data_IF_360911778720
#
_entry.id   IF_360911778720
#
_cell.length_a   1.000
_cell.length_b   1.000
_cell.length_c   1.000
_cell.angle_alpha   90.00
_cell.angle_beta   90.00
_cell.angle_gamma   90.00
#
_symmetry.space_group_name_H-M   'P 1'
#
loop_
_entity.id
_entity.type
_entity.pdbx_description
1 polymer ?
#
# COMPACT_ATOMS: atom_id res chain seq x y z
N UNK A 1 -20.59 -3.54 -4.46
CA UNK A 1 -20.38 -2.20 -5.26
C UNK A 1 -18.87 -1.69 -4.67
N UNK A 2 -17.89 -1.51 -5.27
CA UNK A 2 -16.81 -1.14 -4.88
C UNK A 2 -16.64 0.54 -5.35
N UNK A 3 -16.13 1.70 -4.76
CA UNK A 3 -16.30 3.46 -4.89
C UNK A 3 -15.46 3.37 -4.06
N UNK A 4 -14.07 4.26 -5.51
CA UNK A 4 -12.84 4.98 -5.19
C UNK A 4 -13.42 6.39 -4.74
N UNK A 5 -13.05 6.87 -3.84
CA UNK A 5 -12.98 8.37 -3.40
C UNK A 5 -11.40 8.96 -3.52
N UNK A 6 -10.98 9.91 -4.97
CA UNK A 6 -9.84 10.21 -5.47
C UNK A 6 -9.89 11.81 -5.55
N UNK A 7 -8.63 12.37 -5.60
CA UNK A 7 -8.72 14.02 -5.81
C UNK A 7 -6.63 13.82 -6.32
N UNK A 8 -7.17 15.02 -7.21
CA UNK A 8 -5.96 15.03 -7.68
C UNK A 8 -4.89 16.15 -7.17
N UNK A 9 -4.72 16.72 -5.65
CA UNK A 9 -4.60 16.73 -4.56
C UNK A 9 -4.94 16.57 -3.20
N UNK A 10 -3.82 17.06 -2.10
CA UNK A 10 -4.59 17.38 -1.18
C UNK A 10 -5.32 18.03 -0.31
N UNK A 11 -6.33 17.48 0.28
CA UNK A 11 -7.17 18.86 1.52
C UNK A 11 -8.52 18.93 0.57
N UNK A 12 -8.54 18.38 -0.56
CA UNK A 12 -10.17 18.55 -1.27
C UNK A 12 -11.27 18.16 -0.47
N UNK A 13 -11.15 17.42 0.83
CA UNK A 13 -12.14 16.76 1.38
C UNK A 13 -12.67 15.47 1.04
N UNK A 14 -11.77 14.58 0.26
CA UNK A 14 -11.37 13.25 0.24
C UNK A 14 -12.48 12.49 1.22
N UNK A 15 -11.72 12.27 2.59
CA UNK A 15 -11.81 11.54 3.52
C UNK A 15 -13.19 11.88 4.51
N UNK A 16 -13.69 13.63 4.24
CA UNK A 16 -14.65 13.77 4.84
C UNK A 16 -15.92 13.25 4.05
N UNK A 17 -15.62 13.07 2.61
CA UNK A 17 -17.12 12.44 1.95
C UNK A 17 -17.04 11.01 2.44
N UNK A 18 -15.88 10.24 2.07
CA UNK A 18 -15.45 8.71 2.05
C UNK A 18 -16.71 8.30 3.57
N UNK A 19 -15.65 9.00 4.61
CA UNK A 19 -16.63 8.71 5.82
C UNK A 19 -17.77 8.89 6.07
N UNK A 20 -18.38 9.70 5.07
CA UNK A 20 -20.27 10.46 5.53
C UNK A 20 -20.91 9.68 4.86
N UNK A 21 -20.54 9.32 3.36
CA UNK A 21 -21.09 8.60 2.79
C UNK A 21 -20.90 6.79 3.04
N UNK A 22 -19.41 6.41 4.13
CA UNK A 22 -19.73 5.43 4.71
C UNK A 22 -20.90 5.24 5.57
N UNK A 23 -21.27 6.13 6.26
CA UNK A 23 -22.24 6.25 7.84
C UNK A 23 -24.03 6.14 6.95
N UNK A 24 -23.64 7.33 5.87
CA UNK A 24 -24.78 7.42 5.60
C UNK A 24 -25.41 5.90 5.26
N UNK A 25 -24.71 5.74 4.05
CA UNK A 25 -25.24 4.16 3.76
C UNK A 25 -25.33 2.92 5.00
N UNK A 26 -24.30 3.13 5.85
CA UNK A 26 -24.57 2.22 7.37
C UNK A 26 -25.97 2.43 8.05
N UNK A 27 -26.09 4.07 8.00
CA UNK A 27 -27.14 4.01 8.34
C UNK A 27 -28.73 3.87 7.65
N UNK A 28 -28.71 3.96 6.23
CA UNK A 28 -29.88 3.16 5.76
C UNK A 28 -29.85 1.20 5.50
N UNK A 29 -28.85 0.91 6.67
CA UNK A 29 -28.94 -1.27 6.81
C UNK A 29 -27.91 -1.78 5.79
N UNK A 30 -27.29 -0.45 4.80
CA UNK A 30 -26.58 -1.30 4.13
C UNK A 30 -25.18 -2.03 4.85
N UNK A 31 -24.41 -3.33 4.29
CA UNK A 31 -23.74 -3.60 4.58
C UNK A 31 -22.42 -2.44 3.79
N UNK A 32 -21.42 -2.19 4.58
CA UNK A 32 -20.18 -1.06 4.39
C UNK A 32 -19.24 -1.49 4.77
N UNK A 33 -18.17 -1.47 3.91
CA UNK A 33 -16.48 -1.21 4.50
C UNK A 33 -16.00 -0.18 3.67
N UNK A 34 -15.14 0.44 5.27
CA UNK A 34 -14.48 1.98 4.74
C UNK A 34 -12.94 1.07 5.17
N UNK A 35 -12.29 1.44 3.38
CA UNK A 35 -11.08 0.99 3.30
C UNK A 35 -10.00 2.63 3.57
N UNK A 36 -9.50 3.29 4.66
CA UNK A 36 -8.18 4.22 4.31
C UNK A 36 -6.98 3.38 3.18
N UNK A 37 -7.03 3.94 2.27
CA UNK A 37 -5.74 3.11 1.63
C UNK A 37 -4.77 4.61 1.63
N UNK A 38 -5.19 5.85 2.11
CA UNK A 38 -3.73 6.84 2.19
C UNK A 38 -2.80 6.24 3.26
N UNK A 39 -2.09 5.62 2.84
CA UNK A 39 -1.69 4.41 4.06
C UNK A 39 -0.43 5.47 4.86
N UNK A 40 -0.03 6.85 3.63
CA UNK A 40 1.02 7.28 4.55
C UNK A 40 0.82 8.33 5.61
N UNK A 41 -0.81 8.55 5.27
CA UNK A 41 -1.27 9.65 6.49
C UNK A 41 -2.83 9.27 6.66
N UNK A 42 -2.78 7.98 7.10
CA UNK A 42 -4.33 7.34 7.35
C UNK A 42 -5.08 7.93 8.15
N UNK A 43 -6.43 9.18 8.31
CA UNK A 43 -7.05 9.93 8.82
C UNK A 43 -8.25 9.34 8.51
N UNK A 44 -8.99 8.68 8.04
CA UNK A 44 -10.19 8.23 8.67
C UNK A 44 -10.70 7.98 9.67
N UNK A 45 -10.22 7.07 10.46
CA UNK A 45 -10.24 6.52 12.15
C UNK A 45 -10.60 7.92 12.73
N UNK A 46 -9.66 9.08 12.48
CA UNK A 46 -10.35 9.94 13.73
C UNK A 46 -11.57 10.46 13.28
N UNK A 47 -12.57 9.98 12.21
CA UNK A 47 -13.60 10.25 12.26
C UNK A 47 -14.75 9.26 12.86
N UNK A 48 -14.23 8.47 13.22
CA UNK A 48 -14.70 7.02 13.67
C UNK A 48 -14.71 6.80 14.91
N UNK A 49 -15.99 5.96 16.04
CA UNK A 49 -15.55 5.95 17.35
C UNK A 49 -15.06 4.26 16.84
N UNK A 50 -13.87 4.34 16.60
CA UNK A 50 -13.38 2.98 16.03
C UNK A 50 -13.09 2.06 17.38
N UNK A 51 -13.29 1.14 17.35
CA UNK A 51 -12.90 -0.02 18.21
C UNK A 51 -11.78 -0.65 17.52
N UNK A 52 -10.73 -0.43 17.71
CA UNK A 52 -9.39 -1.34 16.85
C UNK A 52 -9.42 -3.35 17.36
N UNK A 53 -9.68 -3.81 16.88
CA UNK A 53 -10.02 -5.34 16.66
C UNK A 53 -8.22 -6.09 16.89
N UNK A 54 -7.46 -5.53 15.19
CA UNK A 54 -6.23 -6.20 15.35
C UNK A 54 -5.42 -5.35 14.21
N UNK A 55 -4.04 -5.81 14.82
CA UNK A 55 -3.32 -4.81 14.03
C UNK A 55 -1.90 -5.44 13.51
N UNK A 56 -1.64 -5.96 12.10
CA UNK A 56 -0.81 -7.45 11.74
C UNK A 56 0.12 -6.20 11.13
N UNK A 57 1.77 -6.84 11.36
CA UNK A 57 2.77 -6.36 10.29
C UNK A 57 2.43 -7.27 8.76
N UNK A 58 3.25 -6.02 7.75
CA UNK A 58 2.84 -6.05 6.43
C UNK A 58 4.90 -6.42 6.13
N UNK A 59 4.94 -7.28 5.54
CA UNK A 59 6.42 -7.61 5.07
C UNK A 59 6.41 -8.05 3.77
N UNK A 60 7.49 -7.47 2.75
CA UNK A 60 7.77 -7.45 1.75
C UNK A 60 9.54 -8.31 1.56
N UNK A 61 9.42 -9.29 0.30
CA UNK A 61 10.95 -10.27 0.48
C UNK A 61 12.03 -9.32 -0.33
N UNK A 62 13.23 -9.38 0.34
CA UNK A 62 14.47 -8.21 0.22
C UNK A 62 15.19 -8.99 -0.46
N UNK A 63 16.09 -8.74 -1.27
CA UNK A 63 17.50 -9.74 -1.15
C UNK A 63 18.00 -9.48 0.00
N UNK A 64 18.74 -10.52 0.27
CA UNK A 64 19.71 -11.09 0.74
C UNK A 64 20.94 -11.85 0.29
N UNK A 65 22.30 -11.24 0.26
CA UNK A 65 23.16 -11.82 -0.48
C UNK A 65 24.41 -12.56 0.51
N UNK A 66 24.95 -14.08 0.47
CA UNK A 66 25.79 -15.07 0.80
C UNK A 66 27.36 -14.66 0.03
N UNK A 67 27.68 -13.65 0.95
CA UNK A 67 28.78 -13.69 0.46
C UNK A 67 30.02 -14.95 0.36
N UNK A 68 29.50 -15.68 1.00
CA UNK A 68 30.54 -17.13 1.11
C UNK A 68 30.23 -17.90 -0.79
N UNK A 69 29.03 -17.75 -1.58
CA UNK A 69 28.17 -18.26 -2.38
C UNK A 69 28.87 -17.00 -3.84
N UNK A 70 28.69 -16.06 -3.44
CA UNK A 70 28.76 -15.02 -4.00
C UNK A 70 29.72 -14.66 -5.32
N UNK A 71 29.95 -15.03 -6.42
CA UNK A 71 31.51 -14.46 -7.13
C UNK A 71 31.34 -13.56 -7.99
N UNK A 72 30.05 -12.33 -7.78
CA UNK A 72 30.32 -11.07 -7.62
C UNK A 72 30.00 -10.95 -9.29
N UNK A 73 29.60 -11.77 -10.31
CA UNK A 73 29.33 -11.71 -11.37
C UNK A 73 28.44 -11.04 -12.05
N UNK A 74 27.54 -9.80 -10.89
CA UNK A 74 26.66 -8.28 -11.71
C UNK A 74 25.90 -9.02 -12.21
N UNK A 75 25.41 -9.95 -12.64
CA UNK A 75 23.82 -10.40 -13.31
C UNK A 75 22.71 -9.82 -12.19
N UNK A 76 22.92 -10.14 -11.58
CA UNK A 76 21.53 -9.33 -9.91
C UNK A 76 21.38 -8.09 -10.41
N UNK A 77 22.78 -7.10 -10.85
CA UNK A 77 22.52 -5.69 -10.99
C UNK A 77 22.03 -5.32 -12.41
N UNK A 78 22.44 -6.21 -13.42
CA UNK A 78 22.14 -5.33 -14.71
C UNK A 78 20.90 -5.98 -15.01
N UNK A 79 20.26 -6.68 -14.13
CA UNK A 79 18.42 -6.38 -14.46
C UNK A 79 17.73 -5.73 -13.64
N UNK A 80 18.50 -5.38 -12.74
CA UNK A 80 17.91 -4.13 -11.64
C UNK A 80 17.51 -2.99 -12.27
N UNK A 81 16.27 -2.94 -12.51
CA UNK A 81 15.84 -1.41 -12.87
C UNK A 81 15.52 -0.31 -11.57
N UNK A 82 15.93 -0.68 -10.42
CA UNK A 82 15.74 0.26 -9.63
C UNK A 82 16.61 0.59 -8.63
N UNK A 83 18.20 0.14 -8.85
CA UNK A 83 19.55 0.00 -8.88
C UNK A 83 19.17 -0.54 -6.89
N UNK A 84 18.23 -1.47 -6.80
CA UNK A 84 18.39 -1.67 -5.36
C UNK A 84 19.35 -2.73 -4.95
N UNK A 85 20.01 -3.25 -5.93
CA UNK A 85 20.87 -4.40 -6.22
C UNK A 85 22.17 -3.99 -6.68
N UNK A 86 23.51 -3.47 -6.45
CA UNK A 86 24.26 -2.85 -6.96
C UNK A 86 26.14 -4.03 -7.03
N UNK A 87 26.27 -4.20 -7.96
CA UNK A 87 27.64 -4.87 -8.09
C UNK A 87 28.84 -3.69 -8.29
N UNK A 88 29.95 -4.01 -7.09
CA UNK A 88 31.21 -3.25 -6.65
C UNK A 88 32.46 -4.53 -6.91
N UNK A 89 32.95 -3.80 -6.71
CA UNK A 89 34.33 -4.59 -7.62
C UNK A 89 34.84 -5.82 -6.74
N UNK A 90 34.58 -6.09 -5.73
CA UNK A 90 34.73 -6.99 -4.35
C UNK A 90 33.34 -7.14 -3.67
N UNK A 91 32.44 -6.46 -4.21
CA UNK A 91 31.57 -7.16 -3.24
C UNK A 91 30.12 -6.63 -3.77
N UNK A 92 28.55 -6.75 -3.19
CA UNK A 92 27.47 -6.87 -3.42
C UNK A 92 26.70 -5.55 -2.78
N UNK A 93 26.21 -4.95 -2.48
CA UNK A 93 25.52 -3.76 -1.58
C UNK A 93 23.47 -4.35 -2.40
N UNK A 94 22.50 -4.63 -1.54
CA UNK A 94 21.28 -4.59 -1.36
C UNK A 94 20.91 -2.80 -0.59
N UNK A 95 20.05 -2.07 -1.35
CA UNK A 95 19.56 -0.95 -0.73
C UNK A 95 17.78 -1.23 -0.60
N UNK A 96 17.45 -2.43 0.42
CA UNK A 96 15.93 -2.56 0.34
C UNK A 96 15.05 -1.69 0.45
N UNK A 97 15.33 -0.87 0.62
CA UNK A 97 14.27 0.63 0.28
C UNK A 97 14.01 0.80 -1.00
N UNK A 98 14.78 0.37 -2.15
CA UNK A 98 14.81 0.82 -3.40
C UNK A 98 14.30 -0.56 -4.17
N UNK A 99 14.28 -1.77 -3.02
CA UNK A 99 13.49 -2.97 -4.06
C UNK A 99 11.87 -3.03 -4.20
N UNK A 100 11.51 -3.51 -4.96
CA UNK A 100 10.22 -3.92 -5.81
C UNK A 100 10.15 -5.39 -5.29
N UNK A 101 10.61 -5.95 -4.65
CA UNK A 101 10.24 -7.42 -4.44
C UNK A 101 9.93 -8.14 -5.70
N UNK A 102 10.77 -8.36 -6.97
CA UNK A 102 10.00 -8.90 -7.92
C UNK A 102 10.67 -9.89 -8.20
N UNK A 103 11.84 -9.89 -7.03
CA UNK A 103 12.34 -11.41 -6.98
C UNK A 103 13.41 -11.99 -8.40
N UNK A 104 14.18 -11.04 -9.28
CA UNK A 104 14.33 -11.04 -10.31
C UNK A 104 15.86 -11.37 -10.04
N UNK A 105 16.48 -10.65 -9.14
CA UNK A 105 17.61 -10.91 -8.56
C UNK A 105 18.31 -12.19 -8.12
N UNK A 106 17.08 -13.08 -7.59
CA UNK A 106 17.10 -14.62 -6.76
C UNK A 106 17.39 -15.19 -8.05
N UNK A 107 16.11 -15.04 -9.18
CA UNK A 107 16.04 -16.27 -10.29
C UNK A 107 17.06 -16.18 -10.95
N UNK A 108 18.23 -14.73 -11.16
CA UNK A 108 19.27 -14.89 -12.20
C UNK A 108 20.65 -15.21 -11.72
N UNK A 109 20.57 -15.37 -10.00
CA UNK A 109 22.11 -15.74 -9.46
C UNK A 109 22.52 -17.28 -9.78
N UNK A 110 23.31 -17.75 -10.61
CA UNK A 110 24.03 -18.22 -11.09
C UNK A 110 24.55 -19.71 -10.04
N UNK A 111 24.69 -18.72 -8.73
CA UNK A 111 25.54 -19.53 -7.87
C UNK A 111 24.80 -20.01 -7.09
N UNK A 112 23.02 -19.09 -6.88
CA UNK A 112 22.30 -19.28 -5.54
C UNK A 112 22.67 -18.73 -4.21
N UNK A 113 23.23 -17.89 -4.42
CA UNK A 113 24.09 -16.86 -3.52
C UNK A 113 23.11 -15.68 -3.06
N UNK A 114 21.88 -15.39 -3.78
CA UNK A 114 21.45 -14.61 -3.48
C UNK A 114 19.65 -15.40 -2.63
N UNK A 115 19.24 -14.93 -1.34
CA UNK A 115 17.68 -15.55 -0.76
C UNK A 115 16.87 -14.36 -0.65
N UNK A 116 16.01 -14.22 -0.23
CA UNK A 116 15.11 -13.55 0.47
C UNK A 116 14.96 -13.44 1.96
N UNK A 117 14.91 -12.09 2.31
CA UNK A 117 14.53 -12.07 3.94
C UNK A 117 13.05 -10.90 3.71
N UNK A 118 12.15 -10.96 4.56
CA UNK A 118 11.32 -10.37 5.04
C UNK A 118 11.52 -8.70 5.51
N UNK A 119 11.17 -8.07 4.96
CA UNK A 119 11.30 -6.70 5.53
C UNK A 119 10.43 -6.03 5.67
N UNK A 120 9.58 -5.35 6.70
CA UNK A 120 8.67 -4.53 7.41
C UNK A 120 8.77 -3.46 6.67
N UNK A 121 7.02 -3.07 6.11
CA UNK A 121 6.68 -1.66 5.39
C UNK A 121 6.12 -0.89 6.13
N UNK A 122 5.09 -1.58 6.81
CA UNK A 122 4.48 -0.93 7.85
C UNK A 122 3.13 -2.16 8.42
N UNK A 123 1.98 -1.28 9.16
CA UNK A 123 1.16 -2.18 9.22
C UNK A 123 -0.34 -2.40 8.63
N UNK A 124 -1.60 -2.67 9.24
CA UNK A 124 -2.80 -3.08 8.72
C UNK A 124 -3.51 -3.13 9.88
N UNK A 125 -4.31 -2.54 10.06
CA UNK A 125 -4.90 -2.25 11.05
C UNK A 125 -6.28 -2.41 11.27
N UNK A 126 -7.43 -3.29 11.73
CA UNK A 126 -9.19 -3.60 11.17
C UNK A 126 -9.87 -3.01 12.69
N UNK A 127 -10.65 -2.62 12.62
CA UNK A 127 -11.81 -2.35 13.13
C UNK A 127 -13.04 -2.36 12.79
N UNK A 128 -14.26 -2.05 13.80
CA UNK A 128 -15.27 -1.39 13.79
C UNK A 128 -16.08 -0.11 14.15
N UNK A 129 -17.00 0.57 13.27
CA UNK A 129 -17.72 1.39 14.24
C UNK A 129 -18.84 1.65 13.77
N UNK A 130 -19.71 1.63 14.42
CA UNK A 130 -21.51 2.27 14.16
C UNK A 130 -21.54 1.54 12.65
N UNK A 131 -21.55 0.17 12.59
CA UNK A 131 -21.86 -0.75 11.12
C UNK A 131 -21.30 -0.48 10.19
N UNK A 132 -19.98 -0.30 10.34
CA UNK A 132 -18.72 0.07 8.90
C UNK A 132 -17.63 -1.06 9.80
N UNK A 133 -17.11 -1.90 8.17
CA UNK A 133 -16.05 -2.77 9.12
C UNK A 133 -15.33 -1.91 8.37
N UNK A 134 -14.01 -1.24 9.29
CA UNK A 134 -12.85 -0.58 8.62
C UNK A 134 -11.71 -1.26 8.69
N UNK A 135 -10.73 -1.09 7.70
CA UNK A 135 -9.38 -1.38 7.27
C UNK A 135 -8.71 -0.09 6.97
N UNK A 136 -7.23 0.14 7.60
CA UNK A 136 -6.43 0.83 7.23
C UNK A 136 -5.30 0.52 7.02
N UNK A 137 -4.43 0.72 6.03
CA UNK A 137 -2.71 0.62 6.13
C UNK A 137 -1.81 2.11 6.64
N UNK A 138 -1.18 1.89 7.42
CA UNK A 138 -0.07 2.77 8.02
C UNK A 138 1.02 2.08 7.87
N UNK A 139 2.15 2.90 6.56
CA UNK A 139 3.28 2.88 5.81
C UNK A 139 4.59 2.65 7.33
N UNK A 140 5.46 1.71 7.40
CA UNK A 140 6.63 2.25 8.20
C UNK A 140 7.21 3.53 7.95
N UNK A 141 7.81 4.46 8.83
CA UNK A 141 8.50 5.70 8.97
C UNK A 141 9.80 5.34 7.77
N UNK A 142 9.66 6.03 6.87
CA UNK A 142 11.07 6.04 5.92
C UNK A 142 10.87 5.28 4.83
N UNK A 143 9.40 4.47 4.62
CA UNK A 143 9.28 3.36 3.64
C UNK A 143 8.96 4.52 2.42
N UNK A 144 9.26 3.78 1.18
CA UNK A 144 9.71 5.00 0.01
C UNK A 144 8.24 4.61 -0.71
N UNK A 145 8.07 3.59 -0.97
CA UNK A 145 6.65 2.76 -1.65
C UNK A 145 5.67 2.44 -0.37
N UNK A 146 4.40 3.35 -1.01
CA UNK A 146 3.21 2.88 -0.26
C UNK A 146 2.21 1.76 -1.46
N UNK A 147 2.64 1.76 -2.59
CA UNK A 147 1.81 0.59 -3.55
C UNK A 147 1.54 -0.44 -2.89
N UNK A 148 2.69 -1.06 -2.75
CA UNK A 148 2.88 -2.70 -1.79
C UNK A 148 1.72 -2.67 -0.43
N UNK A 149 1.78 -1.65 0.35
CA UNK A 149 0.76 -1.88 1.22
C UNK A 149 -0.32 -1.35 1.15
N UNK A 150 -1.24 -0.69 0.10
CA UNK A 150 -1.99 -0.26 -0.29
C UNK A 150 -2.68 -1.47 -1.20
N UNK A 151 -2.23 -2.14 -1.62
CA UNK A 151 -2.39 -3.67 -1.83
C UNK A 151 -3.08 -4.47 -1.13
N UNK A 152 -2.01 -4.54 -0.25
CA UNK A 152 -2.16 -5.38 1.17
C UNK A 152 -3.55 -4.86 2.05
N UNK A 153 -4.18 -3.60 2.11
CA UNK A 153 -5.46 -3.22 2.68
C UNK A 153 -6.89 -3.81 1.52
N UNK A 154 -6.10 -3.22 0.15
CA UNK A 154 -7.22 -4.26 -0.70
C UNK A 154 -7.62 -5.25 -0.58
N UNK A 155 -6.17 -6.41 -0.23
CA UNK A 155 -6.94 -7.66 -0.14
C UNK A 155 -7.64 -7.94 0.91
N UNK A 156 -8.53 -7.13 1.82
CA UNK A 156 -9.22 -7.28 2.79
C UNK A 156 -10.15 -6.91 2.14
N UNK A 157 -10.75 -6.21 1.40
CA UNK A 157 -11.90 -5.90 0.28
C UNK A 157 -12.89 -7.38 0.84
N UNK A 158 -13.87 -6.77 1.90
CA UNK A 158 -15.34 -7.90 1.41
C UNK A 158 -16.04 -8.42 0.57
N UNK A 159 -16.35 -9.61 -0.07
CA UNK A 159 -17.35 -9.68 -0.86
C UNK A 159 -18.67 -9.47 -1.35
N UNK A 160 -19.28 -8.84 -0.46
CA UNK A 160 -20.31 -8.09 -0.37
C UNK A 160 -20.57 -6.92 0.25
N UNK A 161 -21.48 -6.37 -0.31
CA UNK A 161 -22.02 -4.56 0.67
C UNK A 161 -21.18 -3.92 0.20
N UNK A 162 -21.13 -2.66 -0.01
CA UNK A 162 -20.17 -1.40 -0.21
C UNK A 162 -18.95 -1.55 0.12
N UNK A 163 -18.08 -0.94 -0.58
CA UNK A 163 -16.73 -0.83 -0.12
C UNK A 163 -16.33 0.80 -0.72
N UNK A 164 -15.83 1.49 0.27
CA UNK A 164 -15.67 2.68 -0.28
C UNK A 164 -13.79 2.69 0.19
N UNK A 165 -13.15 2.89 -0.78
CA UNK A 165 -11.49 3.48 -0.70
C UNK A 165 -11.56 5.03 -0.55
N UNK A 166 -10.71 5.13 0.53
CA UNK A 166 -10.37 6.80 0.58
C UNK A 166 -9.53 6.74 0.06
N UNK A 167 -8.55 7.29 -1.20
CA UNK A 167 -7.43 7.16 -1.75
C UNK A 167 -6.60 7.93 -1.51
N UNK A 168 -5.37 8.25 -1.59
CA UNK A 168 -4.02 8.68 -1.41
C UNK A 168 -4.28 10.35 -2.50
N UNK A 169 -4.01 11.50 -2.14
CA UNK A 169 -3.21 12.30 -3.00
C UNK A 169 -2.76 12.25 -3.82
N UNK A 170 -3.23 13.08 -5.40
CA UNK A 170 -2.03 13.09 -6.63
C UNK A 170 -2.85 11.95 -7.88
N UNK A 171 -1.95 11.63 -8.47
CA UNK A 171 -2.21 11.22 -10.01
C UNK A 171 -1.19 10.79 -9.94
N UNK A 172 -0.22 9.58 -8.98
CA UNK A 172 0.32 8.92 -9.39
C UNK A 172 0.32 7.12 -8.96
N UNK A 173 1.44 6.56 -8.81
CA UNK A 173 1.24 4.61 -8.64
C UNK A 173 -0.02 4.53 -7.27
N UNK A 174 0.32 5.25 -6.18
CA UNK A 174 -0.88 5.18 -5.25
C UNK A 174 -2.14 5.55 -5.52
N UNK A 175 -2.16 6.25 -5.91
CA UNK A 175 -3.78 6.46 -6.50
C UNK A 175 -4.03 5.56 -7.59
N UNK A 176 -3.15 5.04 -8.07
CA UNK A 176 -4.06 4.11 -9.50
C UNK A 176 -3.68 2.57 -8.82
N UNK A 177 -2.86 2.21 -8.05
CA UNK A 177 -3.51 0.88 -7.17
C UNK A 177 -4.55 0.97 -6.12
N UNK A 178 -4.78 2.02 -5.06
CA UNK A 178 -5.81 2.76 -4.55
C UNK A 178 -6.97 2.48 -5.49
N UNK A 179 -7.64 3.25 -6.74
CA UNK A 179 -8.43 2.93 -7.61
C UNK A 179 -8.73 1.84 -8.24
N UNK A 180 -8.18 0.96 -8.49
CA UNK A 180 -8.17 -0.10 -9.66
C UNK A 180 -8.79 -0.76 -9.42
N UNK A 181 -9.58 -1.50 -10.00
CA UNK A 181 -10.95 -2.08 -9.85
C UNK A 181 -12.42 -2.14 -9.26
N UNK A 182 -12.06 -0.64 -8.94
CA UNK A 182 -13.49 0.00 -8.34
C UNK A 182 -14.25 0.14 -9.39
N UNK A 183 -15.47 -0.16 -9.03
CA UNK A 183 -16.76 0.14 -10.27
C UNK A 183 -16.69 1.51 -10.60
N UNK A 184 -16.28 2.43 -9.45
CA UNK A 184 -17.12 3.91 -9.29
C UNK A 184 -15.40 4.47 -8.74
N UNK A 185 -15.19 5.58 -9.70
CA UNK A 185 -14.91 6.66 -9.04
C UNK A 185 -15.10 8.15 -9.23
N UNK A 186 -15.43 8.27 -7.70
CA UNK A 186 -15.74 9.59 -7.30
C UNK A 186 -14.23 10.94 -7.41
N UNK A 187 -14.18 11.72 -8.00
CA UNK A 187 -12.78 12.66 -8.51
C UNK A 187 -14.15 14.01 -7.64
N UNK A 188 -13.18 14.57 -6.17
CA UNK A 188 -13.20 15.35 -5.21
C UNK A 188 -12.09 16.10 -5.76
N UNK A 189 -12.84 17.15 -6.18
CA UNK A 189 -12.52 18.77 -6.43
C UNK A 189 -12.37 19.64 -5.60
N UNK A 190 -11.75 21.09 -5.24
CA UNK A 190 -12.11 22.22 -5.12
C UNK A 190 -11.91 23.04 -6.38
N UNK A 191 -12.37 24.49 -6.14
CA UNK A 191 -12.45 25.70 -7.03
C UNK A 191 -11.43 26.09 -6.80
N UNK A 192 -9.88 25.87 -6.27
CA UNK A 192 -9.07 26.63 -5.81
C UNK A 192 -8.65 26.83 -7.51
N UNK A 193 -8.58 27.65 -8.01
CA UNK A 193 -7.32 28.08 -9.45
C UNK A 193 -5.88 27.60 -8.64
N UNK A 194 -5.18 27.02 -9.71
CA UNK A 194 -4.01 26.87 -9.39
C UNK A 194 -3.15 27.88 -10.17
#
# INVERSE_FOLDING_TARGET
MIIAIASGKGGTGKTTLATNLAMSLAREDQEVQLLDCDVEEPNCHLFLRLSLEASVTVSMPVPEVDRGKCTVCGQCDQICQFSAIVCLKDTVLTFPELCHSCGGCVLVCPQGAISEKPRDIGVIEKGYADGIRFVHGRLKIGEAMSPPLIREVKKRICPQGYRIIDAPPGTSCPVIEATRGSDVCILVTEPTPF
#
